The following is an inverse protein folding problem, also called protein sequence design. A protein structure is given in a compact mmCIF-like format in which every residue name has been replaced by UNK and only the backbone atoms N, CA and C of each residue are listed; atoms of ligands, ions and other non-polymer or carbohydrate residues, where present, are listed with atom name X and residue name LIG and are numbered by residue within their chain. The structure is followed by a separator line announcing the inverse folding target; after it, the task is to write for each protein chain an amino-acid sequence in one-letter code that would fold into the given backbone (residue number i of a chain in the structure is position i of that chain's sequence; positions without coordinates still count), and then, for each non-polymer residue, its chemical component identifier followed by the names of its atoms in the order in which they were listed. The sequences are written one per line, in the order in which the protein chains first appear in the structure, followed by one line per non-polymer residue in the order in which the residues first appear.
data_IF_541213748916
#
_entry.id   IF_541213748916
#
_cell.length_a   1.000
_cell.length_b   1.000
_cell.length_c   1.000
_cell.angle_alpha   90.00
_cell.angle_beta   90.00
_cell.angle_gamma   90.00
#
_symmetry.space_group_name_H-M   'P 1'
#
loop_
_entity.id
_entity.type
_entity.pdbx_description
1 polymer ?
#
# COMPACT_ATOMS: atom_id res chain seq x y z
N UNK A 1 -4.08 16.37 -29.00
CA UNK A 1 -3.18 17.11 -27.71
C UNK A 1 -3.93 18.59 -26.95
N UNK A 2 -4.62 18.00 -25.92
CA UNK A 2 -5.99 18.87 -25.00
C UNK A 2 -4.64 19.87 -24.71
N UNK A 3 -3.29 19.95 -24.34
CA UNK A 3 -2.63 21.32 -24.29
C UNK A 3 -1.20 21.39 -25.12
N UNK A 4 -1.66 22.62 -25.90
CA UNK A 4 -1.04 23.51 -27.01
C UNK A 4 0.42 24.16 -25.85
N UNK A 5 1.48 23.16 -25.98
CA UNK A 5 2.77 24.17 -25.57
C UNK A 5 3.26 24.54 -26.98
N UNK A 6 4.40 25.16 -26.44
CA UNK A 6 5.46 25.63 -27.67
C UNK A 6 6.74 24.93 -27.85
N UNK A 7 6.80 24.44 -26.64
CA UNK A 7 7.85 23.49 -26.69
C UNK A 7 7.47 21.68 -26.17
N UNK A 8 8.12 20.74 -26.93
CA UNK A 8 7.37 19.48 -26.60
C UNK A 8 9.02 18.57 -26.60
N UNK A 9 9.10 18.12 -25.34
CA UNK A 9 10.30 17.23 -25.31
C UNK A 9 9.65 15.85 -25.10
N UNK A 10 10.05 14.93 -25.92
CA UNK A 10 9.65 13.52 -25.57
C UNK A 10 10.80 12.83 -25.10
N UNK A 11 10.68 11.97 -24.07
CA UNK A 11 11.74 10.83 -23.77
C UNK A 11 11.26 9.18 -23.89
N UNK A 12 11.96 9.15 -25.14
CA UNK A 12 11.42 7.81 -25.86
C UNK A 12 10.15 7.30 -25.89
N UNK A 13 9.05 7.79 -26.50
CA UNK A 13 8.42 7.72 -26.81
C UNK A 13 7.11 6.40 -27.32
N UNK A 14 8.42 6.15 -28.31
CA UNK A 14 8.23 5.24 -29.46
C UNK A 14 8.99 3.51 -28.88
N UNK A 15 9.26 3.30 -27.64
CA UNK A 15 10.06 2.53 -27.42
C UNK A 15 8.87 1.30 -26.89
N UNK A 16 8.04 1.48 -26.25
CA UNK A 16 7.28 0.40 -25.66
C UNK A 16 5.79 0.24 -27.41
N UNK A 17 5.88 0.71 -28.42
CA UNK A 17 4.85 0.65 -29.50
C UNK A 17 6.43 -0.63 -30.64
N UNK A 18 5.07 -1.22 -31.43
CA UNK A 18 5.32 -1.89 -32.60
C UNK A 18 5.82 -0.95 -33.53
N UNK A 19 7.05 -1.49 -34.43
CA UNK A 19 7.30 -0.90 -36.09
C UNK A 19 6.61 0.47 -36.68
N UNK A 20 5.40 -0.40 -36.69
CA UNK A 20 4.06 0.04 -38.09
C UNK A 20 3.45 1.14 -37.27
N UNK A 21 3.59 0.96 -35.57
CA UNK A 21 2.34 2.20 -35.09
C UNK A 21 3.51 3.17 -34.71
N UNK A 22 5.16 2.64 -34.62
CA UNK A 22 5.80 3.79 -34.26
C UNK A 22 5.92 4.46 -35.06
N UNK A 23 5.85 4.30 -36.76
CA UNK A 23 5.93 5.14 -37.98
C UNK A 23 4.57 5.92 -38.33
N UNK A 24 3.47 5.53 -38.11
CA UNK A 24 2.33 6.54 -38.12
C UNK A 24 2.38 7.72 -36.87
N UNK A 25 2.88 7.08 -35.56
CA UNK A 25 2.82 8.36 -34.70
C UNK A 25 3.77 8.87 -34.97
N UNK A 26 5.30 8.75 -35.34
CA UNK A 26 6.23 9.87 -36.12
C UNK A 26 5.55 10.56 -36.80
N UNK A 27 4.76 10.15 -38.01
CA UNK A 27 4.22 10.83 -39.24
C UNK A 27 2.81 11.97 -38.94
N UNK A 28 2.31 11.48 -38.35
CA UNK A 28 0.85 11.93 -38.29
C UNK A 28 1.01 12.44 -36.97
N UNK A 29 1.62 12.29 -35.63
CA UNK A 29 1.89 13.41 -34.44
C UNK A 29 2.84 14.22 -34.64
N UNK A 30 4.16 13.59 -34.61
CA UNK A 30 5.67 14.58 -34.35
C UNK A 30 5.81 14.71 -35.58
N UNK A 31 5.67 14.88 -36.68
CA UNK A 31 6.02 15.26 -37.79
C UNK A 31 4.70 16.13 -38.65
N UNK A 32 3.60 15.43 -38.18
CA UNK A 32 2.57 16.33 -38.91
C UNK A 32 2.02 17.06 -38.04
N UNK A 33 1.44 16.55 -36.60
CA UNK A 33 0.64 17.74 -36.08
C UNK A 33 0.91 18.96 -34.99
N UNK A 34 2.53 18.31 -34.84
CA UNK A 34 3.51 19.13 -34.17
C UNK A 34 4.47 20.36 -35.04
N UNK A 35 4.05 19.90 -36.20
CA UNK A 35 4.77 20.33 -37.48
C UNK A 35 4.73 22.21 -37.18
N UNK A 36 5.99 22.71 -37.12
CA UNK A 36 6.34 24.19 -36.47
C UNK A 36 6.39 24.58 -35.06
N UNK A 37 6.59 23.52 -34.08
CA UNK A 37 6.69 23.62 -32.92
C UNK A 37 8.00 23.11 -32.72
N UNK A 38 8.61 23.36 -31.76
CA UNK A 38 10.21 22.93 -31.13
C UNK A 38 9.54 21.56 -30.39
N UNK A 39 10.95 20.79 -31.35
CA UNK A 39 10.82 19.23 -30.71
C UNK A 39 11.58 18.99 -30.37
N UNK A 40 12.31 18.18 -29.04
CA UNK A 40 13.05 17.57 -28.75
C UNK A 40 12.66 16.06 -28.26
N UNK A 41 13.38 15.02 -29.35
CA UNK A 41 12.66 13.79 -29.50
C UNK A 41 14.04 13.43 -28.59
N UNK A 42 14.34 12.47 -27.55
CA UNK A 42 15.14 11.45 -27.27
C UNK A 42 14.79 10.57 -27.58
N UNK A 43 15.47 9.67 -27.82
CA UNK A 43 15.23 8.09 -28.35
C UNK A 43 16.53 7.43 -29.33
N UNK A 44 16.52 6.19 -28.58
CA UNK A 44 17.26 5.25 -29.20
C UNK A 44 17.24 4.18 -30.46
N UNK A 45 16.29 4.64 -31.46
CA UNK A 45 15.54 3.68 -32.50
C UNK A 45 16.21 5.03 -33.41
N UNK A 46 17.22 4.27 -34.31
CA UNK A 46 17.68 5.12 -34.97
C UNK A 46 17.08 5.59 -36.55
N UNK A 47 15.92 4.73 -36.96
CA UNK A 47 15.43 4.73 -37.75
C UNK A 47 14.69 6.15 -38.47
N UNK A 48 14.66 6.98 -37.45
CA UNK A 48 13.92 8.35 -36.70
C UNK A 48 14.82 9.57 -37.09
N UNK A 49 16.26 8.98 -37.07
CA UNK A 49 17.97 10.16 -36.81
C UNK A 49 17.36 11.06 -38.76
N UNK A 50 17.42 10.36 -39.64
CA UNK A 50 17.17 10.99 -41.20
C UNK A 50 16.18 12.02 -40.80
N UNK A 51 15.00 12.26 -40.76
CA UNK A 51 14.55 13.16 -40.95
C UNK A 51 14.38 14.00 -39.75
N UNK A 52 15.30 14.08 -38.74
CA UNK A 52 15.60 15.44 -38.00
C UNK A 52 16.69 16.14 -38.54
N UNK A 53 16.39 17.51 -37.80
CA UNK A 53 16.88 18.79 -38.32
C UNK A 53 18.27 18.63 -37.69
N UNK A 54 18.55 18.63 -36.89
CA UNK A 54 19.50 18.89 -35.71
C UNK A 54 19.45 17.13 -34.81
N UNK A 55 20.80 16.88 -34.89
CA UNK A 55 21.10 15.19 -34.18
C UNK A 55 22.17 15.79 -33.13
N UNK A 56 21.77 15.50 -31.54
CA UNK A 56 23.05 15.86 -30.94
C UNK A 56 23.27 13.92 -30.07
N UNK A 57 24.36 13.75 -30.03
CA UNK A 57 24.96 12.63 -29.91
C UNK A 57 25.64 12.99 -28.66
N UNK A 58 25.21 11.68 -27.42
CA UNK A 58 25.63 12.25 -25.88
C UNK A 58 26.33 11.06 -25.77
N UNK A 59 27.27 10.39 -25.01
CA UNK A 59 28.18 9.54 -24.29
C UNK A 59 29.16 10.28 -22.89
N UNK A 60 28.59 9.32 -22.06
CA UNK A 60 29.17 9.42 -20.64
C UNK A 60 29.32 11.05 -20.50
N UNK A 61 27.82 11.09 -20.33
CA UNK A 61 27.64 13.11 -19.90
C UNK A 61 28.19 13.81 -20.70
N UNK A 62 28.92 13.45 -21.71
CA UNK A 62 29.39 14.89 -23.00
C UNK A 62 29.04 14.71 -24.21
N UNK A 63 28.34 15.63 -25.03
CA UNK A 63 28.39 15.98 -26.04
C UNK A 63 29.20 15.31 -26.94
N UNK A 64 29.10 14.58 -28.04
CA UNK A 64 30.36 13.48 -28.69
C UNK A 64 30.21 14.53 -30.08
N UNK A 65 29.27 14.86 -30.61
CA UNK A 65 29.03 15.52 -31.85
C UNK A 65 27.39 16.08 -31.78
N UNK A 66 27.32 16.85 -32.30
CA UNK A 66 26.01 17.40 -33.07
C UNK A 66 26.14 18.11 -34.50
N UNK A 67 24.64 18.50 -35.22
CA UNK A 67 24.97 18.40 -36.67
C UNK A 67 23.34 17.37 -37.21
N UNK A 68 23.70 17.92 -38.58
CA UNK A 68 22.67 17.04 -39.53
C UNK A 68 22.67 15.53 -39.82
N UNK A 69 22.47 14.64 -39.89
CA UNK A 69 22.70 13.26 -39.91
C UNK A 69 23.60 13.20 -41.47
N UNK A 70 23.74 13.95 -42.32
CA UNK A 70 24.34 13.56 -43.73
C UNK A 70 25.69 14.64 -43.54
N UNK A 71 26.02 15.31 -42.05
CA UNK A 71 26.98 15.95 -41.44
C UNK A 71 27.92 14.91 -41.21
N UNK A 72 27.54 13.98 -39.90
CA UNK A 72 27.64 13.46 -38.88
C UNK A 72 28.20 12.07 -39.43
N UNK A 73 27.06 11.56 -40.52
CA UNK A 73 27.67 10.38 -41.32
C UNK A 73 29.12 10.59 -41.99
N UNK A 74 29.32 11.80 -42.49
CA UNK A 74 30.52 12.15 -43.10
C UNK A 74 31.89 12.28 -42.20
N UNK A 75 31.54 12.74 -41.06
CA UNK A 75 32.33 12.71 -39.86
C UNK A 75 33.09 11.46 -39.17
N UNK A 76 32.11 10.40 -40.16
CA UNK A 76 32.04 8.40 -39.72
C UNK A 76 32.14 8.33 -38.34
N UNK A 77 31.37 9.30 -37.71
CA UNK A 77 30.33 8.51 -37.10
C UNK A 77 29.16 7.22 -36.74
N UNK A 78 30.04 6.05 -36.60
CA UNK A 78 28.73 5.03 -36.81
C UNK A 78 27.77 4.78 -35.79
N UNK A 79 26.58 5.33 -35.78
CA UNK A 79 25.55 5.58 -34.87
C UNK A 79 25.14 4.18 -34.16
N UNK A 80 25.86 3.02 -35.10
CA UNK A 80 24.99 1.38 -34.74
C UNK A 80 25.70 1.38 -33.72
N UNK A 81 26.81 1.70 -33.42
CA UNK A 81 28.12 1.56 -31.91
C UNK A 81 27.24 1.60 -30.85
N UNK A 82 26.33 2.65 -30.67
CA UNK A 82 25.74 3.66 -29.97
C UNK A 82 24.24 3.03 -29.55
N UNK A 83 24.02 1.98 -30.09
CA UNK A 83 22.94 1.08 -30.42
C UNK A 83 22.83 0.22 -28.97
N UNK A 84 21.80 0.53 -27.85
CA UNK A 84 21.77 -0.53 -26.68
C UNK A 84 21.87 -2.35 -27.25
N UNK A 85 21.35 -2.57 -27.88
CA UNK A 85 21.67 -3.73 -28.29
C UNK A 85 23.09 -4.60 -28.42
N UNK A 86 23.84 -3.78 -28.71
CA UNK A 86 25.18 -4.19 -28.81
C UNK A 86 26.01 -3.80 -27.50
N UNK A 87 25.62 -2.56 -26.47
CA UNK A 87 26.29 -2.44 -25.54
C UNK A 87 25.62 -3.64 -24.17
N UNK A 88 24.80 -4.24 -24.70
CA UNK A 88 24.15 -5.20 -23.71
C UNK A 88 24.88 -6.37 -23.94
N UNK A 89 25.65 -6.56 -24.81
CA UNK A 89 26.42 -8.45 -25.23
C UNK A 89 27.80 -7.51 -24.97
N UNK A 90 28.15 -6.12 -24.82
CA UNK A 90 29.68 -6.03 -24.75
C UNK A 90 29.54 -6.34 -22.73
N UNK A 91 28.11 -5.95 -21.87
CA UNK A 91 28.30 -5.98 -20.58
C UNK A 91 28.18 -7.35 -20.07
N UNK A 92 27.42 -8.32 -21.54
CA UNK A 92 27.31 -9.92 -20.62
C UNK A 92 28.80 -10.43 -21.35
N UNK A 93 29.62 -10.16 -21.87
CA UNK A 93 30.96 -10.38 -22.05
C UNK A 93 31.75 -10.27 -20.86
N UNK A 94 31.62 -8.69 -20.38
CA UNK A 94 32.40 -8.64 -18.80
C UNK A 94 32.00 -9.32 -17.89
N UNK A 95 30.30 -9.11 -17.26
CA UNK A 95 30.32 -10.34 -16.51
C UNK A 95 30.11 -11.71 -16.81
N UNK A 96 30.33 -12.05 -17.75
CA UNK A 96 30.72 -13.83 -18.22
C UNK A 96 32.61 -13.87 -17.85
N UNK A 97 33.12 -12.85 -17.66
CA UNK A 97 34.80 -13.11 -17.42
C UNK A 97 34.68 -13.45 -15.89
N UNK A 98 33.79 -12.59 -15.23
CA UNK A 98 33.93 -12.59 -13.86
C UNK A 98 33.06 -14.00 -13.02
N UNK A 99 32.45 -14.76 -13.99
CA UNK A 99 31.30 -16.19 -13.49
C UNK A 99 32.30 -17.94 -13.71
N UNK A 100 33.40 -17.43 -14.44
CA UNK A 100 34.30 -18.09 -14.56
C UNK A 100 34.72 -18.92 -13.42
N UNK A 101 35.06 -17.96 -11.84
CA UNK A 101 35.24 -19.04 -10.78
C UNK A 101 34.58 -19.27 -10.03
N UNK A 102 33.28 -19.48 -10.45
CA UNK A 102 32.28 -20.37 -9.76
C UNK A 102 31.65 -21.37 -10.09
N UNK A 103 31.92 -21.54 -11.56
CA UNK A 103 30.85 -22.99 -11.80
C UNK A 103 31.97 -24.17 -11.74
N UNK A 104 32.51 -24.68 -10.71
CA UNK A 104 32.74 -25.81 -10.45
C UNK A 104 31.64 -27.19 -9.87
N UNK A 105 30.38 -26.48 -9.10
CA UNK A 105 29.58 -27.14 -8.52
C UNK A 105 28.12 -27.16 -8.90
N UNK A 106 27.89 -26.85 -10.19
CA UNK A 106 26.50 -27.10 -10.94
C UNK A 106 26.18 -28.04 -11.56
N UNK A 107 27.35 -29.13 -12.07
CA UNK A 107 27.54 -29.91 -13.12
C UNK A 107 26.20 -31.34 -12.93
N UNK A 108 26.22 -31.20 -11.63
CA UNK A 108 25.48 -32.90 -11.73
C UNK A 108 24.46 -32.94 -11.06
N UNK A 109 23.00 -31.87 -11.69
CA UNK A 109 21.29 -31.65 -11.81
C UNK A 109 20.50 -31.45 -12.83
N UNK A 110 21.35 -31.88 -14.07
CA UNK A 110 20.63 -31.84 -15.03
C UNK A 110 20.80 -33.15 -15.93
N UNK A 111 20.22 -34.31 -15.22
CA UNK A 111 19.83 -35.16 -15.91
C UNK A 111 18.81 -35.52 -15.71
N UNK A 112 17.21 -34.95 -16.04
CA UNK A 112 16.17 -35.58 -15.22
C UNK A 112 14.80 -34.05 -15.91
N UNK A 113 15.05 -34.23 -17.22
CA UNK A 113 13.58 -33.29 -17.54
C UNK A 113 13.58 -32.57 -18.89
N UNK A 114 14.10 -33.91 -19.95
CA UNK A 114 14.28 -34.16 -21.71
C UNK A 114 12.90 -35.52 -21.79
N UNK A 115 11.29 -34.92 -21.59
CA UNK A 115 10.23 -35.94 -22.19
C UNK A 115 8.62 -35.21 -21.55
N UNK A 116 8.69 -34.12 -22.61
CA UNK A 116 7.50 -33.64 -22.80
C UNK A 116 7.19 -32.45 -23.80
N UNK A 117 7.62 -32.45 -24.77
CA UNK A 117 7.67 -31.26 -25.51
C UNK A 117 7.34 -31.90 -27.23
N UNK A 118 6.17 -32.87 -26.93
CA UNK A 118 5.32 -33.80 -28.23
C UNK A 118 3.78 -33.13 -28.47
N UNK A 119 3.52 -32.55 -27.21
CA UNK A 119 1.67 -32.34 -27.44
C UNK A 119 1.10 -31.12 -27.76
N UNK A 120 0.94 -30.25 -28.01
CA UNK A 120 0.11 -29.23 -28.55
C UNK A 120 0.16 -28.64 -30.20
N UNK A 121 0.00 -29.30 -30.69
CA UNK A 121 -0.05 -28.76 -32.51
C UNK A 121 -1.56 -29.25 -33.23
N UNK A 122 -2.62 -29.25 -32.54
CA UNK A 122 -3.63 -29.71 -33.03
C UNK A 122 -4.89 -28.33 -32.08
N UNK A 123 -5.13 -27.40 -32.89
CA UNK A 123 -6.82 -26.90 -32.81
C UNK A 123 -6.77 -25.74 -33.24
N UNK A 124 -6.61 -25.08 -34.31
CA UNK A 124 -6.92 -23.97 -35.29
C UNK A 124 -8.49 -24.05 -35.58
N UNK A 125 -9.39 -24.49 -35.35
CA UNK A 125 -10.90 -23.80 -36.20
C UNK A 125 -11.44 -23.15 -35.33
N UNK A 126 -11.96 -22.44 -35.88
CA UNK A 126 -13.17 -21.19 -35.62
C UNK A 126 -14.21 -21.44 -34.60
N UNK A 127 -13.97 -20.35 -33.83
CA UNK A 127 -15.63 -19.61 -33.52
C UNK A 127 -15.51 -18.29 -33.51
N UNK A 128 -16.55 -17.56 -34.16
CA UNK A 128 -16.68 -16.51 -33.99
C UNK A 128 -16.55 -15.61 -32.64
N UNK A 129 -15.94 -14.24 -33.81
CA UNK A 129 -15.61 -13.07 -32.23
C UNK A 129 -17.28 -12.17 -32.48
N UNK A 130 -17.71 -12.70 -31.48
CA UNK A 130 -19.28 -11.83 -31.06
C UNK A 130 -18.05 -10.38 -30.57
N UNK A 131 -18.58 -9.24 -31.52
CA UNK A 131 -18.67 -7.92 -31.12
C UNK A 131 -19.14 -7.94 -29.74
N UNK A 132 -18.53 -8.02 -28.60
CA UNK A 132 -19.31 -7.89 -27.18
C UNK A 132 -18.83 -6.13 -27.01
N UNK A 133 -19.50 -5.51 -27.08
CA UNK A 133 -19.88 -4.28 -26.84
C UNK A 133 -18.30 -3.04 -25.89
N UNK A 134 -18.08 -2.45 -26.99
CA UNK A 134 -16.50 -1.53 -26.42
C UNK A 134 -17.21 -0.62 -25.50
N UNK A 135 -18.66 -0.39 -25.66
CA UNK A 135 -18.78 0.62 -24.44
C UNK A 135 -19.32 0.84 -23.52
N UNK A 136 -18.67 -0.40 -22.86
CA UNK A 136 -19.05 -0.68 -21.37
C UNK A 136 -17.81 -1.12 -21.04
N UNK A 137 -16.69 -0.69 -21.60
CA UNK A 137 -14.87 -1.29 -20.84
C UNK A 137 -14.17 -0.25 -20.30
N UNK A 138 -14.91 1.00 -20.62
CA UNK A 138 -14.36 2.13 -19.80
C UNK A 138 -15.14 2.29 -18.37
N UNK A 139 -15.60 1.41 -17.81
CA UNK A 139 -16.15 1.28 -16.19
C UNK A 139 -15.13 0.92 -15.37
N UNK A 140 -15.21 1.87 -14.15
CA UNK A 140 -14.23 2.13 -13.15
C UNK A 140 -13.66 0.57 -12.86
N UNK A 141 -12.18 0.16 -12.97
CA UNK A 141 -11.75 -0.93 -12.55
C UNK A 141 -11.53 -0.70 -11.34
N UNK A 142 -11.47 0.22 -10.98
CA UNK A 142 -11.27 0.47 -9.62
C UNK A 142 -13.14 0.52 -8.71
N UNK A 143 -13.16 -0.29 -7.88
CA UNK A 143 -14.45 -0.77 -7.09
C UNK A 143 -14.96 0.37 -5.96
N UNK A 144 -15.60 0.83 -5.61
CA UNK A 144 -16.04 1.62 -4.83
C UNK A 144 -16.32 0.82 -3.42
N UNK A 145 -16.30 1.23 -2.31
CA UNK A 145 -16.17 -0.20 -1.15
C UNK A 145 -17.83 -0.54 -1.00
N UNK A 146 -18.07 -1.48 -1.14
CA UNK A 146 -19.39 -2.08 -0.89
C UNK A 146 -19.54 -1.94 0.58
N UNK A 147 -20.54 -1.99 1.31
CA UNK A 147 -20.90 -1.56 2.54
C UNK A 147 -22.02 -3.01 3.22
N UNK A 148 -21.05 -3.14 4.11
CA UNK A 148 -22.34 -4.42 5.24
C UNK A 148 -22.57 -3.36 6.01
N UNK A 149 -24.22 -2.63 5.93
CA UNK A 149 -24.44 -2.15 7.04
C UNK A 149 -25.02 -2.72 8.62
N UNK A 150 -24.69 -4.08 8.64
CA UNK A 150 -24.66 -4.69 9.52
C UNK A 150 -24.06 -4.57 11.08
N UNK A 151 -24.55 -5.14 12.32
CA UNK A 151 -24.03 -5.21 13.54
C UNK A 151 -22.96 -6.35 13.30
N UNK A 152 -21.82 -6.08 13.98
CA UNK A 152 -20.76 -7.06 14.07
C UNK A 152 -21.08 -8.31 14.43
N UNK A 153 -21.38 -9.51 13.60
CA UNK A 153 -21.30 -11.27 14.17
C UNK A 153 -20.52 -11.47 15.33
N UNK A 154 -21.06 -12.02 16.48
CA UNK A 154 -20.22 -12.77 17.60
C UNK A 154 -18.48 -13.68 17.49
N UNK A 155 -19.00 -14.19 16.04
CA UNK A 155 -17.77 -14.77 16.17
C UNK A 155 -16.92 -14.03 15.72
N UNK A 156 -16.92 -12.93 15.33
CA UNK A 156 -15.61 -12.22 14.58
C UNK A 156 -15.37 -11.50 16.06
N UNK A 157 -15.78 -11.44 17.23
CA UNK A 157 -15.34 -11.26 18.45
C UNK A 157 -14.05 -12.08 19.15
N UNK A 158 -15.49 -13.24 18.73
CA UNK A 158 -14.27 -14.58 19.50
C UNK A 158 -13.07 -14.52 18.96
N UNK A 159 -13.23 -14.49 17.58
CA UNK A 159 -11.98 -14.54 16.75
C UNK A 159 -10.66 -13.92 17.10
N UNK A 160 -10.83 -13.05 17.61
CA UNK A 160 -10.31 -11.96 18.10
C UNK A 160 -9.74 -12.41 19.74
N UNK A 161 -10.45 -12.67 19.89
CA UNK A 161 -10.02 -13.25 21.48
C UNK A 161 -9.53 -14.88 21.43
N UNK A 162 -9.69 -15.82 20.64
CA UNK A 162 -8.42 -16.24 20.26
C UNK A 162 -7.30 -15.86 19.74
N UNK A 163 -7.32 -14.94 19.40
CA UNK A 163 -5.89 -14.37 18.94
C UNK A 163 -4.83 -13.91 19.97
N UNK A 164 -5.72 -13.23 21.29
CA UNK A 164 -4.93 -13.09 22.21
C UNK A 164 -3.95 -14.04 22.98
N UNK A 165 -4.52 -15.08 23.53
CA UNK A 165 -3.51 -16.62 23.71
C UNK A 165 -4.11 -17.77 23.51
N UNK A 166 -3.10 -18.42 22.96
CA UNK A 166 -2.93 -19.70 22.16
C UNK A 166 -4.35 -20.64 22.77
N UNK A 167 -4.35 -20.91 23.86
CA UNK A 167 -5.06 -22.12 24.44
C UNK A 167 -6.08 -21.02 25.04
N UNK A 168 -7.41 -21.68 24.96
CA UNK A 168 -9.07 -21.43 25.54
C UNK A 168 -8.27 -21.32 27.24
N UNK A 169 -7.76 -22.24 27.96
CA UNK A 169 -7.69 -22.48 29.37
C UNK A 169 -7.01 -20.86 29.60
N UNK A 170 -5.57 -20.85 28.92
CA UNK A 170 -4.88 -19.27 29.23
C UNK A 170 -5.95 -18.58 29.81
N UNK A 171 -6.91 -18.07 28.66
CA UNK A 171 -7.61 -17.11 28.51
C UNK A 171 -9.28 -17.44 29.53
N UNK A 172 -9.46 -18.21 30.00
CA UNK A 172 -10.29 -18.68 30.95
C UNK A 172 -9.46 -18.38 32.03
N UNK A 173 -8.17 -18.93 32.21
CA UNK A 173 -7.65 -18.59 33.45
C UNK A 173 -7.71 -17.02 33.84
N UNK A 174 -6.83 -15.93 32.62
CA UNK A 174 -6.79 -14.96 32.61
C UNK A 174 -8.03 -13.95 33.03
N UNK A 175 -9.27 -14.57 32.35
CA UNK A 175 -10.29 -14.13 32.69
C UNK A 175 -10.89 -13.95 34.43
N UNK A 176 -10.84 -14.97 34.82
CA UNK A 176 -10.91 -15.61 35.49
C UNK A 176 -9.72 -14.33 37.10
N UNK A 177 -8.57 -14.31 36.77
CA UNK A 177 -7.29 -13.10 37.30
C UNK A 177 -8.11 -11.54 36.86
N UNK A 178 -9.19 -11.39 36.52
CA UNK A 178 -9.45 -9.83 36.21
C UNK A 178 -10.70 -10.17 37.14
N UNK A 179 -11.82 -11.06 37.57
CA UNK A 179 -12.78 -10.83 38.03
C UNK A 179 -12.07 -11.00 39.34
N UNK A 180 -11.16 -11.45 39.58
CA UNK A 180 -10.81 -11.72 41.00
C UNK A 180 -9.48 -10.07 41.56
N UNK A 181 -8.95 -9.60 40.65
CA UNK A 181 -8.56 -8.46 40.46
C UNK A 181 -10.09 -6.84 41.01
N UNK A 182 -11.09 -7.27 40.30
CA UNK A 182 -12.26 -6.03 40.34
C UNK A 182 -12.91 -6.78 41.42
N UNK A 183 -13.23 -7.75 42.26
CA UNK A 183 -14.04 -8.14 43.44
C UNK A 183 -12.97 -7.67 44.39
N UNK A 184 -11.98 -7.42 44.33
CA UNK A 184 -10.91 -7.43 45.31
C UNK A 184 -10.63 -5.78 45.17
N UNK A 185 -10.38 -4.96 44.39
CA UNK A 185 -10.62 -3.41 44.46
C UNK A 185 -12.52 -3.13 44.84
N UNK A 186 -13.04 -3.55 44.55
CA UNK A 186 -14.50 -3.41 44.98
C UNK A 186 -14.51 -3.42 46.54
N UNK A 187 -13.84 -4.49 47.38
CA UNK A 187 -13.58 -5.14 48.52
C UNK A 187 -12.92 -3.66 49.09
N UNK A 188 -11.79 -3.39 48.39
CA UNK A 188 -10.64 -2.34 48.84
C UNK A 188 -11.25 -1.14 49.27
N UNK A 189 -12.08 -0.58 48.25
CA UNK A 189 -13.09 0.58 48.44
C UNK A 189 -14.22 0.52 49.93
N UNK A 190 -14.89 -0.80 49.89
CA UNK A 190 -15.68 -0.56 51.07
C UNK A 190 -15.19 -0.56 52.29
N UNK A 191 -14.26 -1.15 52.31
CA UNK A 191 -13.20 -1.42 53.55
C UNK A 191 -13.15 -0.16 55.14
N UNK A 192 -13.04 1.22 53.97
CA UNK A 192 -12.82 2.19 55.08
C UNK A 192 -13.91 2.09 55.93
N UNK A 193 -14.89 2.25 55.14
CA UNK A 193 -16.81 2.68 56.11
C UNK A 193 -16.76 1.27 57.10
N UNK A 194 -17.02 -0.45 56.39
CA UNK A 194 -17.15 -0.99 57.36
C UNK A 194 -15.93 -1.53 58.73
N UNK A 195 -14.70 -1.96 57.82
CA UNK A 195 -13.37 -2.14 59.46
C UNK A 195 -12.70 -0.53 59.74
N UNK A 196 -12.90 0.35 58.86
CA UNK A 196 -11.98 1.25 59.23
C UNK A 196 -12.83 2.07 60.05
N UNK A 197 -14.48 2.02 60.70
CA UNK A 197 -14.82 2.63 61.30
C UNK A 197 -14.24 2.15 62.72
N UNK A 198 -14.72 2.79 63.76
CA UNK A 198 -14.13 2.66 65.24
C UNK A 198 -15.97 1.78 65.77
N UNK A 199 -16.98 2.13 65.20
CA UNK A 199 -18.53 1.64 65.54
C UNK A 199 -18.53 0.26 65.53
N UNK A 200 -18.00 -0.26 64.57
CA UNK A 200 -18.47 -2.02 64.14
C UNK A 200 -17.17 -2.92 64.64
N UNK A 201 -15.85 -2.54 64.78
CA UNK A 201 -14.59 -3.25 65.67
C UNK A 201 -14.48 -2.41 66.28
N UNK A 202 -14.61 -2.14 67.85
CA UNK A 202 -13.87 -1.21 68.67
C UNK A 202 -12.36 -1.69 69.36
N UNK A 203 -12.74 -3.34 69.28
CA UNK A 203 -11.33 -4.00 69.83
C UNK A 203 -10.35 -3.83 68.96
N UNK A 204 -10.24 -3.78 67.73
CA UNK A 204 -9.43 -3.79 67.21
C UNK A 204 -8.46 -2.28 67.15
N UNK A 205 -6.82 -2.58 67.35
CA UNK A 205 -6.30 -1.24 67.31
C UNK A 205 -6.48 -0.53 65.91
N UNK A 206 -6.39 0.44 65.77
CA UNK A 206 -5.94 1.77 65.01
C UNK A 206 -4.79 1.18 63.65
N UNK A 207 -3.80 0.80 64.85
CA UNK A 207 -2.83 0.69 63.54
C UNK A 207 -2.67 -0.47 63.05
N UNK A 208 -3.17 -1.21 63.72
CA UNK A 208 -3.47 -2.88 62.92
C UNK A 208 -4.55 -2.93 61.68
N UNK A 209 -5.42 -1.99 61.77
CA UNK A 209 -6.42 -1.60 60.79
C UNK A 209 -5.62 -1.06 59.79
N UNK A 210 -4.76 0.24 59.50
CA UNK A 210 -4.15 0.58 58.72
C UNK A 210 -2.92 0.10 58.05
N UNK A 211 -2.27 -0.79 58.87
CA UNK A 211 -1.18 -2.06 58.82
C UNK A 211 -1.97 -3.26 57.39
N UNK A 212 -3.11 -3.65 57.82
CA UNK A 212 -3.86 -5.03 57.24
C UNK A 212 -4.09 -3.98 55.60
N UNK A 213 -4.82 -2.71 56.07
CA UNK A 213 -4.98 -2.34 54.67
C UNK A 213 -4.35 -2.17 53.46
N UNK A 214 -2.89 -1.14 54.12
CA UNK A 214 -1.45 -1.15 53.24
C UNK A 214 -1.29 -2.33 52.94
N UNK A 215 -1.02 -3.20 53.52
CA UNK A 215 -0.58 -4.65 53.22
C UNK A 215 -1.44 -5.26 51.98
N UNK A 216 -3.32 -5.11 51.87
CA UNK A 216 -3.52 -5.70 50.95
C UNK A 216 -3.36 -4.59 49.54
N UNK A 217 -3.80 -3.41 49.84
CA UNK A 217 -3.54 -2.65 48.97
C UNK A 217 -2.02 -3.15 48.23
N UNK A 218 -0.69 -3.13 48.61
CA UNK A 218 0.62 -3.73 47.80
C UNK A 218 0.19 -5.02 47.39
N UNK A 219 -0.59 -6.03 47.67
CA UNK A 219 -0.73 -7.34 47.31
C UNK A 219 -1.65 -6.72 45.96
N UNK A 220 -2.66 -5.73 45.96
CA UNK A 220 -3.50 -5.54 44.84
C UNK A 220 -2.74 -4.83 43.58
N UNK A 221 -1.62 -4.07 44.39
CA UNK A 221 -0.88 -2.95 43.32
C UNK A 221 0.23 -4.36 42.37
N UNK A 222 0.55 -5.47 43.36
CA UNK A 222 0.96 -6.27 42.04
C UNK A 222 0.80 -7.12 41.40
N UNK A 223 -0.69 -7.51 42.22
CA UNK A 223 -1.50 -8.39 40.81
C UNK A 223 -1.65 -7.55 39.98
N UNK A 224 -2.11 -6.09 39.96
CA UNK A 224 -2.35 -5.25 38.90
C UNK A 224 -1.07 -5.10 37.88
N UNK A 225 0.32 -4.52 38.16
CA UNK A 225 1.77 -5.24 37.53
C UNK A 225 1.54 -6.30 36.58
N UNK A 226 1.04 -7.78 37.44
CA UNK A 226 1.05 -8.91 36.98
C UNK A 226 -0.18 -9.25 35.56
N UNK A 227 -0.90 -8.22 35.84
CA UNK A 227 -1.45 -8.41 35.02
C UNK A 227 -1.80 -7.48 33.82
N UNK A 228 -1.06 -6.51 34.08
CA UNK A 228 -0.14 -5.52 33.16
C UNK A 228 0.64 -6.44 32.26
N UNK A 229 1.33 -6.55 32.86
CA UNK A 229 2.44 -7.33 31.90
C UNK A 229 1.81 -9.22 31.09
N UNK A 230 1.00 -9.36 31.66
CA UNK A 230 0.42 -10.69 30.88
C UNK A 230 -0.83 -10.23 29.98
N UNK A 231 -1.39 -8.97 29.99
CA UNK A 231 -2.12 -8.41 28.95
C UNK A 231 -0.96 -7.86 27.99
N UNK A 232 0.28 -7.37 28.10
CA UNK A 232 0.93 -6.63 26.81
C UNK A 232 1.90 -7.89 26.02
N UNK A 233 1.82 -8.75 26.90
CA UNK A 233 2.65 -9.98 26.25
C UNK A 233 1.36 -10.28 25.60
N UNK A 234 0.05 -10.84 25.66
CA UNK A 234 -1.54 -10.99 24.76
C UNK A 234 -1.41 -10.24 23.75
N UNK A 235 -1.04 -8.55 24.08
CA UNK A 235 -1.36 -8.00 23.36
C UNK A 235 -0.67 -8.20 22.23
N UNK A 236 0.79 -8.03 22.36
CA UNK A 236 1.98 -7.76 21.45
C UNK A 236 1.57 -9.44 20.41
N UNK A 237 0.89 -10.25 21.38
CA UNK A 237 1.09 -11.66 20.28
C UNK A 237 -0.17 -11.01 19.36
N UNK A 238 -1.58 -10.68 19.98
CA UNK A 238 -2.30 -10.39 18.79
C UNK A 238 -1.90 -9.94 17.88
N UNK A 239 -1.55 -8.59 18.12
CA UNK A 239 -1.18 -7.78 16.75
C UNK A 239 0.05 -8.47 15.78
N UNK A 240 1.04 -9.23 16.25
CA UNK A 240 1.64 -10.33 15.92
C UNK A 240 0.79 -10.95 14.37
N UNK A 241 -0.19 -11.71 15.06
CA UNK A 241 -0.90 -12.55 14.36
C UNK A 241 -2.08 -12.16 13.43
N UNK A 242 -2.66 -10.72 13.93
CA UNK A 242 -3.55 -10.09 13.17
C UNK A 242 -2.98 -9.48 11.82
N UNK A 243 -1.43 -8.75 12.30
CA UNK A 243 -0.35 -8.66 11.07
C UNK A 243 -0.04 -9.32 10.28
N UNK A 244 0.46 -10.36 10.43
CA UNK A 244 1.03 -11.34 9.85
C UNK A 244 0.24 -11.98 8.85
N UNK A 245 -0.98 -12.25 9.23
CA UNK A 245 -1.75 -12.58 8.83
C UNK A 245 -2.34 -11.85 7.70
N UNK A 246 -2.72 -10.76 7.95
CA UNK A 246 -2.92 -9.89 6.19
C UNK A 246 -1.71 -9.41 5.97
N UNK A 247 -0.93 -9.53 6.28
CA UNK A 247 0.79 -9.23 5.28
C UNK A 247 0.38 -10.91 4.20
N UNK A 248 0.05 -11.85 4.58
CA UNK A 248 0.08 -13.18 4.02
C UNK A 248 -0.87 -13.01 3.26
N UNK A 249 -2.35 -12.41 3.59
CA UNK A 249 -3.12 -12.56 2.66
C UNK A 249 -2.87 -11.56 1.68
N UNK A 250 -2.45 -10.75 1.65
CA UNK A 250 -1.88 -9.18 0.47
C UNK A 250 -0.86 -10.11 -0.34
N UNK A 251 0.24 -10.40 0.25
CA UNK A 251 1.31 -11.37 -0.82
C UNK A 251 0.51 -12.19 -1.66
N UNK A 252 -0.28 -12.58 -1.48
CA UNK A 252 -1.04 -14.00 -2.28
C UNK A 252 -2.02 -13.68 -2.58
N UNK A 253 -2.35 -12.27 -2.87
CA UNK A 253 -3.51 -12.07 -3.36
C UNK A 253 -3.19 -11.97 -4.91
N UNK A 254 -4.04 -12.35 -5.79
CA UNK A 254 -4.15 -12.32 -7.49
C UNK A 254 -3.71 -10.75 -8.36
N UNK A 255 -2.98 -10.97 -9.16
CA UNK A 255 -2.58 -9.18 -9.87
C UNK A 255 -3.58 -8.36 -9.78
N UNK A 256 -5.03 -8.92 -10.31
CA UNK A 256 -6.34 -8.52 -10.12
C UNK A 256 -6.94 -7.81 -8.90
N UNK A 257 -6.57 -8.19 -7.79
CA UNK A 257 -6.92 -7.39 -6.79
C UNK A 257 -5.84 -6.21 -6.71
N UNK A 258 -4.84 -6.05 -6.90
CA UNK A 258 -4.54 -4.51 -7.02
C UNK A 258 -4.41 -3.85 -8.13
N UNK A 259 -5.16 -4.45 -8.91
CA UNK A 259 -5.76 -3.34 -10.37
C UNK A 259 -7.37 -3.04 -10.06
N UNK A 260 -7.72 -3.56 -9.41
CA UNK A 260 -9.54 -3.17 -8.74
C UNK A 260 -9.06 -2.30 -7.69
N UNK A 261 -8.34 -2.60 -6.52
CA UNK A 261 -8.08 -1.56 -5.44
C UNK A 261 -7.59 -0.57 -4.93
N UNK A 262 -7.72 0.59 -4.97
CA UNK A 262 -6.45 1.72 -4.59
C UNK A 262 -5.54 1.39 -3.76
N UNK A 263 -4.28 1.68 -4.21
CA UNK A 263 -3.26 1.61 -3.13
C UNK A 263 -3.69 1.98 -2.30
N UNK A 264 -4.31 3.49 -2.04
CA UNK A 264 -4.66 4.22 -0.71
C UNK A 264 -5.42 3.81 0.05
N UNK A 265 -6.35 2.58 -0.70
CA UNK A 265 -7.33 1.84 0.36
C UNK A 265 -6.35 0.62 1.19
N UNK A 266 -5.75 -0.17 0.26
CA UNK A 266 -4.50 -1.18 1.09
C UNK A 266 -3.80 -0.74 2.17
N UNK A 267 -2.89 0.76 1.86
CA UNK A 267 -1.89 1.79 3.02
C UNK A 267 -2.85 2.37 3.90
N UNK A 268 -4.41 2.73 3.72
CA UNK A 268 -4.95 2.99 4.83
C UNK A 268 -5.47 1.95 5.89
N UNK A 269 -5.90 0.42 4.92
CA UNK A 269 -6.11 -0.70 6.33
C UNK A 269 -4.60 -0.98 6.64
N UNK A 270 -3.42 -1.10 6.33
CA UNK A 270 -2.81 -1.20 6.83
C UNK A 270 -1.81 -0.36 7.70
N UNK A 271 -2.32 0.83 7.52
CA UNK A 271 -1.62 2.41 8.51
C UNK A 271 -2.86 2.75 9.75
N UNK A 272 -3.68 2.76 9.30
CA UNK A 272 -5.27 3.03 10.22
C UNK A 272 -5.47 1.98 10.38
N UNK A 273 -6.05 1.43 10.38
CA UNK A 273 -6.68 0.57 10.86
C UNK A 273 -5.99 -0.21 11.80
N UNK A 274 -5.17 -1.29 11.38
CA UNK A 274 -4.17 -1.72 12.21
C UNK A 274 -3.46 -0.76 13.64
N UNK A 275 -3.33 0.60 13.55
CA UNK A 275 -2.91 0.65 14.85
C UNK A 275 -4.22 1.14 15.65
N UNK A 276 -5.11 1.13 14.80
CA UNK A 276 -6.92 1.21 16.42
C UNK A 276 -7.03 -0.33 16.55
N UNK A 277 -6.50 -1.33 15.73
CA UNK A 277 -6.62 -2.66 16.72
C UNK A 277 -5.12 -2.60 18.14
N UNK A 278 -4.37 -2.33 17.35
CA UNK A 278 -3.38 -1.84 18.08
C UNK A 278 -3.35 -0.79 19.21
N UNK A 279 -4.03 -0.54 19.12
CA UNK A 279 -4.24 0.75 20.25
C UNK A 279 -5.71 -0.02 21.08
N UNK A 280 -7.20 -0.38 20.44
CA UNK A 280 -8.22 -1.16 20.89
C UNK A 280 -7.78 -1.90 21.90
N UNK A 281 -6.85 -2.93 21.63
CA UNK A 281 -6.10 -4.29 22.28
C UNK A 281 -6.08 -3.63 23.68
N UNK A 282 -5.56 -2.02 23.89
CA UNK A 282 -4.72 -1.47 25.04
C UNK A 282 -5.90 -0.96 25.89
N UNK A 283 -6.87 -0.79 25.11
CA UNK A 283 -8.79 -0.08 26.16
C UNK A 283 -9.79 -1.20 26.05
N UNK A 284 -9.13 -2.41 26.33
CA UNK A 284 -10.01 -3.36 26.71
C UNK A 284 -11.57 -3.58 27.11
N UNK A 285 -11.63 -2.14 26.88
CA UNK A 285 -12.99 -2.45 28.06
C UNK A 285 -14.11 -0.99 27.93
N UNK A 286 -13.40 -0.09 27.69
CA UNK A 286 -14.12 1.06 27.44
C UNK A 286 -15.36 1.33 26.18
N UNK A 287 -15.12 0.04 25.15
CA UNK A 287 -15.91 0.52 23.76
C UNK A 287 -16.87 -0.31 23.79
N UNK A 288 -17.82 -0.64 24.34
CA UNK A 288 -18.67 -1.90 24.38
C UNK A 288 -20.12 -0.89 25.19
N UNK A 289 -19.75 0.34 24.93
CA UNK A 289 -20.62 1.50 24.85
C UNK A 289 -20.22 2.87 24.11
N UNK A 290 -19.74 2.18 23.02
CA UNK A 290 -19.86 3.11 21.90
C UNK A 290 -20.73 3.00 20.96
N UNK A 291 -21.72 3.76 20.76
CA UNK A 291 -23.06 3.75 20.10
C UNK A 291 -22.62 3.75 18.52
N UNK A 292 -23.94 3.32 18.04
CA UNK A 292 -23.90 2.99 16.52
C UNK A 292 -23.13 4.33 15.83
N UNK A 293 -23.42 5.34 16.46
CA UNK A 293 -23.02 6.61 15.80
C UNK A 293 -21.02 6.75 15.59
N UNK A 294 -20.69 6.35 16.61
CA UNK A 294 -19.21 6.70 16.89
C UNK A 294 -18.58 5.42 15.64
N UNK A 295 -18.63 4.73 15.71
CA UNK A 295 -18.51 3.32 14.60
C UNK A 295 -18.15 3.89 13.42
N UNK A 296 -19.53 4.56 13.06
CA UNK A 296 -19.78 4.98 11.51
C UNK A 296 -19.40 5.92 11.09
N UNK A 297 -19.03 6.88 12.14
CA UNK A 297 -18.23 8.01 12.05
C UNK A 297 -16.79 7.85 11.88
N UNK A 298 -16.17 6.75 12.81
CA UNK A 298 -14.65 6.49 12.50
C UNK A 298 -14.19 5.87 11.18
N UNK A 299 -15.70 4.87 10.71
CA UNK A 299 -15.16 4.53 9.51
C UNK A 299 -15.49 5.51 8.53
N UNK A 300 -16.18 6.32 8.15
CA UNK A 300 -16.76 6.98 7.14
C UNK A 300 -15.13 8.37 7.70
N UNK A 301 -14.42 8.14 8.73
CA UNK A 301 -13.00 8.76 8.95
C UNK A 301 -12.46 8.25 7.76
N UNK A 302 -12.12 6.90 7.87
CA UNK A 302 -10.92 5.67 7.59
C UNK A 302 -11.57 5.65 5.74
N UNK A 303 -12.81 5.98 5.10
CA UNK A 303 -13.12 6.11 3.92
C UNK A 303 -12.98 7.40 3.22
N UNK A 304 -12.92 8.21 4.03
CA UNK A 304 -12.65 9.43 3.39
C UNK A 304 -11.42 10.12 3.37
N UNK A 305 -10.36 9.37 4.08
CA UNK A 305 -8.68 10.00 4.10
C UNK A 305 -8.55 8.83 2.81
N UNK A 306 -8.76 7.76 2.94
CA UNK A 306 -8.10 6.92 1.50
C UNK A 306 -7.85 7.81 0.19
N UNK A 307 -8.79 8.76 -0.44
CA UNK A 307 -8.40 9.45 -2.19
C UNK A 307 -7.48 10.19 -1.81
N UNK A 308 -7.00 11.01 -0.24
CA UNK A 308 -6.52 11.64 -0.04
C UNK A 308 -5.30 11.55 -0.39
N UNK A 309 -5.07 10.38 0.59
CA UNK A 309 -3.66 9.34 0.44
C UNK A 309 -3.29 9.22 -0.97
N UNK A 310 -4.24 8.62 -1.93
CA UNK A 310 -4.16 8.25 -3.19
C UNK A 310 -3.35 9.28 -3.98
N UNK A 311 -4.26 10.51 -4.03
CA UNK A 311 -3.82 11.95 -4.64
C UNK A 311 -2.89 12.40 -4.37
N UNK A 312 -1.67 12.06 -2.91
CA UNK A 312 -0.76 12.51 -2.96
C UNK A 312 0.20 11.40 -3.04
N UNK A 313 0.18 10.10 -3.54
CA UNK A 313 0.65 9.00 -4.27
C UNK A 313 0.68 9.38 -5.54
N UNK A 314 -0.51 9.75 -6.28
CA UNK A 314 -0.25 10.41 -7.88
C UNK A 314 0.72 11.89 -7.90
N UNK A 315 0.62 12.49 -6.81
CA UNK A 315 1.06 13.41 -6.81
C UNK A 315 2.43 13.55 -6.63
N UNK A 316 3.35 12.93 -6.26
CA UNK A 316 4.98 12.21 -6.11
C UNK A 316 5.08 11.88 -7.05
N UNK A 317 4.61 10.11 -7.72
CA UNK A 317 4.70 9.76 -8.47
C UNK A 317 4.87 11.18 -9.87
N UNK A 318 4.24 11.48 -9.91
CA UNK A 318 3.90 12.74 -11.17
C UNK A 318 4.67 14.28 -11.19
N UNK A 319 4.99 13.99 -10.56
CA UNK A 319 5.68 15.58 -9.58
C UNK A 319 6.27 16.39 -10.92
N UNK A 320 7.68 15.79 -11.86
CA UNK A 320 7.95 16.15 -12.54
C UNK A 320 6.80 16.55 -13.56
N UNK A 321 5.87 16.04 -13.97
CA UNK A 321 5.00 16.02 -15.16
C UNK A 321 4.39 17.39 -14.79
N UNK A 322 4.06 17.28 -13.47
CA UNK A 322 2.85 18.47 -12.82
C UNK A 322 3.50 19.80 -13.25
N UNK A 323 5.02 19.79 -12.56
CA UNK A 323 6.11 21.27 -13.07
C UNK A 323 5.91 21.17 -14.33
N UNK A 324 6.18 20.41 -15.28
CA UNK A 324 6.56 20.72 -16.85
C UNK A 324 4.90 21.40 -16.88
N UNK A 325 4.11 20.83 -16.90
CA UNK A 325 3.16 21.68 -17.15
C UNK A 325 2.45 22.93 -16.30
N UNK A 326 2.76 23.18 -15.28
CA UNK A 326 2.79 24.64 -14.43
C UNK A 326 1.08 24.04 -13.99
N UNK A 327 0.89 23.00 -13.83
CA UNK A 327 -0.73 22.43 -12.88
C UNK A 327 -0.73 22.55 -11.68
N UNK A 328 0.06 23.05 -10.78
CA UNK A 328 0.07 22.95 -9.33
C UNK A 328 -1.07 23.78 -8.67
N UNK A 329 -1.29 24.54 -8.99
CA UNK A 329 -3.01 25.17 -8.81
C UNK A 329 -4.31 24.34 -9.17
N UNK A 330 -4.27 23.39 -10.18
CA UNK A 330 -5.44 22.63 -10.59
C UNK A 330 -5.07 21.48 -9.49
N UNK A 331 -3.86 20.96 -8.80
CA UNK A 331 -3.46 19.90 -8.18
C UNK A 331 -4.00 20.11 -6.69
N UNK A 332 -3.71 21.60 -6.14
CA UNK A 332 -4.04 22.53 -4.97
C UNK A 332 -5.54 22.06 -4.77
N UNK A 333 -6.10 22.94 -5.66
CA UNK A 333 -7.45 22.96 -5.84
C UNK A 333 -8.55 21.38 -5.68
N UNK A 334 -7.50 20.56 -6.33
CA UNK A 334 -8.45 19.28 -6.12
C UNK A 334 -7.88 18.34 -4.88
N UNK A 335 -6.51 18.69 -4.16
CA UNK A 335 -6.47 18.41 -2.81
C UNK A 335 -7.12 18.76 -1.62
N UNK A 336 -7.32 20.29 -1.95
CA UNK A 336 -8.73 20.76 -1.09
C UNK A 336 -10.09 21.00 -1.27
N UNK A 337 -10.60 20.04 -2.32
CA UNK A 337 -11.48 19.76 -2.63
C UNK A 337 -11.97 18.27 -1.91
N UNK A 338 -10.97 17.51 -1.85
CA UNK A 338 -10.56 16.42 -1.19
C UNK A 338 -10.85 16.20 0.06
N UNK A 339 -9.79 16.94 1.26
CA UNK A 339 -9.85 17.28 2.47
C UNK A 339 -10.80 18.10 2.54
N UNK A 340 -11.68 19.13 2.11
CA UNK A 340 -12.96 19.52 2.31
C UNK A 340 -13.93 18.64 2.48
N UNK A 341 -14.13 17.34 1.26
CA UNK A 341 -15.41 16.69 1.16
C UNK A 341 -15.07 15.33 2.52
N UNK A 342 -13.78 15.60 3.04
CA UNK A 342 -13.27 14.82 4.44
C UNK A 342 -13.65 15.75 5.78
N UNK A 343 -13.60 17.11 5.61
CA UNK A 343 -14.04 17.89 6.51
C UNK A 343 -15.31 18.01 7.18
N UNK A 344 -16.08 17.86 5.80
CA UNK A 344 -17.60 18.15 5.59
C UNK A 344 -18.11 17.20 4.81
N UNK A 345 -18.68 16.26 5.28
CA UNK A 345 -19.79 15.32 4.76
C UNK A 345 -20.87 16.21 4.80
N UNK A 346 -21.33 16.52 3.62
CA UNK A 346 -22.72 17.08 3.65
C UNK A 346 -23.73 16.43 3.92
N UNK A 347 -23.80 14.54 4.12
CA UNK A 347 -24.87 13.71 4.56
C UNK A 347 -24.63 14.27 6.02
N UNK A 348 -23.79 14.75 6.77
CA UNK A 348 -24.05 14.90 7.92
C UNK A 348 -24.60 16.19 8.78
N UNK A 349 -25.80 16.74 7.49
CA UNK A 349 -26.39 17.52 7.97
C UNK A 349 -28.40 17.39 8.21
N UNK A 350 -28.21 16.36 7.14
CA UNK A 350 -29.96 15.92 6.87
C UNK A 350 -30.10 15.08 7.93
N UNK A 351 -29.93 14.22 8.85
CA UNK A 351 -30.05 13.39 9.41
C UNK A 351 -30.08 14.04 11.19
N UNK A 352 -30.18 15.51 11.01
CA UNK A 352 -30.10 15.85 12.86
C UNK A 352 -31.36 16.83 12.38
N UNK A 353 -32.62 16.71 11.73
CA UNK A 353 -33.55 17.21 11.90
C UNK A 353 -34.78 16.01 11.89
#
# INVERSE_FOLDING_TARGET
LSYSQDIYILDDPLSAVDAHVGRHLFEQCIDGRLKGKTRMLITNQLQFLEKADNIILINKGRIIAQGKYSELNKQGINFQKYTIKDLRKEKENEEKQEDQNKNVLESNLKEEQNENDQNQQTNLKGSNIKEANVDKAGKQIMTEEEYQTDAVPWSQYWSFYRTLLPNILLLLIYAFLLLIQDVAQTFINFWPGIIGSTDIFPNASYNWKIILYAVILAVLFLLLLLNSIISGFGQKRSNQVIHSQLLKSIIHAPCFFFDTTPVGRILNRLTGDLTLVDQMLYNMFLAQLYSRASRNLKRMESISKSPIVSLFGETITGLSTIRAFKLEEVWKERFYRLNDEWMFSPSQVEYVQ
#
